data_IF_241880653438
#
_entry.id   IF_241880653438
#
_cell.length_a   1.000
_cell.length_b   1.000
_cell.length_c   1.000
_cell.angle_alpha   90.00
_cell.angle_beta   90.00
_cell.angle_gamma   90.00
#
_symmetry.space_group_name_H-M   'P 1'
#
loop_
_entity.id
_entity.type
_entity.pdbx_description
1 polymer ?
#
# COMPACT_ATOMS: atom_id res chain seq x y z
N UNK A 1 2.54 2.20 -17.93
CA UNK A 1 3.58 1.01 -17.84
C UNK A 1 4.95 1.60 -18.40
N UNK A 2 5.87 1.12 -17.57
CA UNK A 2 7.32 1.53 -18.30
C UNK A 2 7.56 0.61 -19.28
N UNK A 3 8.03 0.75 -20.15
CA UNK A 3 8.95 0.44 -21.57
C UNK A 3 10.11 -0.97 -21.03
N UNK A 4 9.62 -1.97 -19.99
CA UNK A 4 9.93 -3.00 -19.50
C UNK A 4 10.15 -3.92 -20.69
N UNK A 5 10.70 -5.12 -20.83
CA UNK A 5 11.02 -6.10 -21.71
C UNK A 5 10.44 -7.56 -21.21
N UNK A 6 9.87 -7.36 -19.56
CA UNK A 6 9.20 -8.41 -18.96
C UNK A 6 8.10 -8.10 -18.44
N UNK A 7 6.83 -8.86 -18.17
CA UNK A 7 5.49 -8.88 -17.75
C UNK A 7 5.01 -9.77 -16.92
N UNK A 8 4.37 -9.68 -15.77
CA UNK A 8 3.74 -10.73 -15.17
C UNK A 8 2.13 -10.85 -15.95
N UNK A 9 1.65 -11.79 -16.17
CA UNK A 9 0.31 -12.11 -16.62
C UNK A 9 -0.46 -12.96 -15.48
N UNK A 10 -0.77 -11.69 -14.70
CA UNK A 10 -2.05 -12.26 -13.51
C UNK A 10 -3.24 -12.95 -13.63
N UNK A 11 -3.49 -14.14 -13.66
CA UNK A 11 -5.39 -14.74 -14.06
C UNK A 11 -5.93 -14.46 -13.37
N UNK A 12 -5.94 -13.98 -12.25
CA UNK A 12 -7.06 -13.51 -11.38
C UNK A 12 -7.88 -14.94 -11.03
N UNK A 13 -6.98 -16.03 -11.40
CA UNK A 13 -7.83 -17.27 -10.46
C UNK A 13 -8.74 -17.16 -9.40
N UNK A 14 -8.09 -16.89 -8.25
CA UNK A 14 -8.52 -16.82 -7.05
C UNK A 14 -9.70 -15.20 -7.03
N UNK A 15 -9.89 -14.49 -7.82
CA UNK A 15 -10.66 -12.88 -7.61
C UNK A 15 -11.65 -13.42 -8.56
N UNK A 16 -12.87 -13.58 -7.85
CA UNK A 16 -13.65 -13.58 -8.50
C UNK A 16 -14.53 -11.39 -9.12
N UNK A 17 -13.47 -10.72 -8.43
CA UNK A 17 -13.98 -9.66 -8.71
C UNK A 17 -12.97 -8.87 -9.97
N UNK A 18 -11.91 -9.40 -10.15
CA UNK A 18 -10.40 -9.60 -11.33
C UNK A 18 -9.74 -8.20 -10.77
N UNK A 19 -10.13 -7.82 -9.74
CA UNK A 19 -9.72 -6.46 -9.04
C UNK A 19 -8.93 -6.34 -8.12
N UNK A 20 -9.16 -7.29 -7.11
CA UNK A 20 -8.15 -7.14 -5.93
C UNK A 20 -6.86 -6.26 -6.00
N UNK A 21 -6.02 -7.56 -6.73
CA UNK A 21 -4.77 -6.64 -7.16
C UNK A 21 -4.81 -4.95 -8.09
N UNK A 22 -5.78 -4.93 -8.64
CA UNK A 22 -5.63 -3.89 -9.64
C UNK A 22 -5.76 -2.60 -8.46
N UNK A 23 -6.70 -3.12 -7.72
CA UNK A 23 -7.30 -1.70 -7.01
C UNK A 23 -6.28 -1.33 -5.88
N UNK A 24 -5.39 -2.12 -5.62
CA UNK A 24 -3.97 -2.05 -4.14
C UNK A 24 -3.33 -1.41 -4.98
N UNK A 25 -2.60 -2.17 -5.99
CA UNK A 25 -1.67 -1.73 -6.80
C UNK A 25 -1.94 0.19 -7.15
N UNK A 26 -2.96 -0.03 -7.87
CA UNK A 26 -2.40 1.48 -8.14
C UNK A 26 -3.53 2.82 -7.11
N UNK A 27 -3.66 2.08 -6.06
CA UNK A 27 -3.81 2.93 -4.40
C UNK A 27 -2.43 2.98 -4.18
N UNK A 28 -1.24 2.39 -4.31
CA UNK A 28 -0.22 2.30 -3.91
C UNK A 28 0.71 3.14 -4.71
N UNK A 29 0.37 3.27 -6.02
CA UNK A 29 1.31 4.21 -6.92
C UNK A 29 0.32 5.87 -6.40
N UNK A 30 -0.84 6.04 -6.14
CA UNK A 30 -1.68 6.74 -5.77
C UNK A 30 -0.97 7.55 -4.45
N UNK A 31 -1.40 6.67 -3.34
CA UNK A 31 -0.04 7.49 -1.97
C UNK A 31 1.33 7.12 -1.91
N UNK A 32 1.86 7.28 -3.06
CA UNK A 32 3.39 7.12 -3.69
C UNK A 32 4.00 5.99 -2.42
N UNK A 33 3.88 5.10 -2.30
CA UNK A 33 4.76 3.93 -2.35
C UNK A 33 5.58 3.83 -3.57
N UNK A 34 6.96 3.76 -2.84
CA UNK A 34 7.95 3.52 -3.92
C UNK A 34 7.60 2.35 -4.90
N UNK A 35 8.05 1.92 -6.73
CA UNK A 35 8.11 0.94 -6.98
C UNK A 35 6.26 0.25 -7.38
N UNK A 36 5.62 1.26 -6.82
CA UNK A 36 4.37 0.05 -7.69
C UNK A 36 4.34 -0.31 -8.85
N UNK A 37 3.69 -0.97 -8.88
CA UNK A 37 3.37 -2.14 -10.39
C UNK A 37 2.47 -1.33 -10.95
N UNK A 38 2.76 -0.80 -12.42
CA UNK A 38 1.59 -0.47 -13.18
C UNK A 38 0.92 -1.71 -13.66
N UNK A 39 -0.32 -1.90 -14.15
CA UNK A 39 -0.63 -2.76 -15.05
C UNK A 39 -1.94 -2.13 -15.92
N UNK A 40 -2.36 -3.44 -16.62
CA UNK A 40 -3.41 -3.40 -17.39
C UNK A 40 -4.14 -4.47 -18.07
N UNK A 41 -5.75 -4.29 -17.86
CA UNK A 41 -6.32 -5.78 -18.48
C UNK A 41 -6.49 -6.13 -20.24
N UNK A 42 -5.96 -7.44 -20.17
CA UNK A 42 -6.08 -7.70 -21.17
C UNK A 42 -6.25 -9.22 -21.02
N UNK A 43 -7.37 -9.26 -22.56
CA UNK A 43 -7.43 -10.54 -23.16
C UNK A 43 -7.00 -11.49 -23.83
N UNK A 44 -6.63 -12.87 -23.28
CA UNK A 44 -5.65 -13.55 -23.90
C UNK A 44 -6.10 -14.97 -24.51
N UNK A 45 -5.46 -14.79 -25.74
CA UNK A 45 -5.63 -15.44 -26.74
C UNK A 45 -4.51 -16.36 -27.11
N UNK A 46 -4.40 -17.69 -27.42
CA UNK A 46 -3.60 -18.20 -27.87
C UNK A 46 -3.97 -19.94 -28.69
N UNK A 47 -3.08 -19.53 -29.98
CA UNK A 47 -3.86 -20.85 -30.90
C UNK A 47 -5.40 -20.91 -31.40
N UNK A 48 -6.15 -19.35 -31.34
CA UNK A 48 -7.50 -18.91 -31.38
C UNK A 48 -8.50 -19.20 -30.25
N UNK A 49 -8.11 -19.96 -29.46
CA UNK A 49 -8.85 -20.04 -27.96
C UNK A 49 -8.54 -18.82 -27.14
N UNK A 50 -9.49 -18.23 -26.31
CA UNK A 50 -9.99 -17.57 -25.32
C UNK A 50 -9.41 -18.52 -24.06
N UNK A 51 -8.26 -17.54 -23.58
CA UNK A 51 -7.85 -18.40 -22.34
C UNK A 51 -8.34 -17.36 -20.83
N UNK A 52 -9.05 -16.28 -20.91
CA UNK A 52 -9.16 -15.33 -20.10
C UNK A 52 -8.70 -13.95 -20.09
N UNK A 53 -9.58 -13.26 -19.22
CA UNK A 53 -9.07 -12.05 -18.77
C UNK A 53 -7.89 -11.98 -17.82
N UNK A 54 -6.77 -11.08 -18.01
CA UNK A 54 -5.26 -11.46 -17.25
C UNK A 54 -4.81 -10.10 -17.03
N UNK A 55 -4.97 -9.40 -15.53
CA UNK A 55 -3.36 -8.57 -15.00
C UNK A 55 -2.54 -8.59 -15.75
N UNK A 56 -2.04 -8.14 -16.90
CA UNK A 56 -0.58 -7.82 -17.30
C UNK A 56 -0.14 -6.71 -16.13
N UNK A 57 0.96 -7.29 -15.46
CA UNK A 57 1.72 -5.99 -14.59
C UNK A 57 3.20 -5.99 -14.96
N UNK A 58 3.83 -5.08 -14.56
CA UNK A 58 5.41 -4.72 -14.75
C UNK A 58 5.56 -5.87 -13.56
N UNK A 59 6.92 -6.78 -13.90
CA UNK A 59 7.95 -7.64 -12.87
C UNK A 59 8.26 -7.36 -12.31
N UNK A 60 8.24 -7.41 -10.89
CA UNK A 60 9.16 -7.09 -9.93
C UNK A 60 10.75 -7.64 -9.92
N UNK A 61 11.49 -6.43 -10.26
CA UNK A 61 12.87 -6.90 -10.53
C UNK A 61 13.22 -5.76 -10.96
N UNK A 62 14.86 -6.03 -10.78
CA UNK A 62 15.97 -5.17 -10.82
C UNK A 62 16.96 -4.91 -12.13
N UNK A 63 16.55 -3.05 -12.65
CA UNK A 63 17.78 -3.33 -14.06
C UNK A 63 16.99 -2.08 -14.70
N UNK A 64 17.98 -1.58 -15.82
CA UNK A 64 17.67 -0.16 -16.48
C UNK A 64 16.54 0.29 -16.55
N UNK A 65 15.50 -0.72 -17.42
CA UNK A 65 14.26 -0.47 -17.53
C UNK A 65 13.43 -1.61 -17.19
N UNK A 66 13.17 -1.99 -15.70
CA UNK A 66 12.80 -2.38 -14.69
C UNK A 66 11.76 -1.53 -13.98
N UNK A 67 10.89 -2.60 -13.01
CA UNK A 67 10.17 -1.35 -12.08
C UNK A 67 11.03 -0.74 -11.27
N UNK A 68 12.08 -1.76 -10.68
CA UNK A 68 13.17 -0.65 -10.20
C UNK A 68 14.59 -0.64 -10.71
N UNK A 69 15.12 0.59 -11.15
CA UNK A 69 15.74 1.18 -11.88
C UNK A 69 16.82 2.14 -11.67
N UNK A 70 16.56 2.49 -10.27
CA UNK A 70 17.33 3.15 -9.72
C UNK A 70 18.41 2.77 -8.47
N UNK A 71 18.52 1.09 -8.71
CA UNK A 71 19.50 0.53 -8.19
C UNK A 71 20.76 -0.48 -9.13
N UNK A 72 22.25 -0.58 -8.77
CA UNK A 72 22.77 -1.39 -10.11
C UNK A 72 22.70 -2.60 -8.61
N UNK A 73 22.77 -3.84 -9.19
CA UNK A 73 22.89 -5.04 -9.26
C UNK A 73 23.82 -5.74 -8.58
N UNK A 74 24.42 -4.97 -9.73
CA UNK A 74 26.28 -5.60 -10.24
C UNK A 74 27.10 -4.93 -8.77
N UNK A 75 26.41 -3.55 -8.09
CA UNK A 75 27.48 -3.35 -7.41
C UNK A 75 27.86 -3.82 -6.13
N UNK A 76 27.39 -5.00 -5.90
CA UNK A 76 28.13 -5.86 -4.62
C UNK A 76 29.61 -6.46 -5.28
N UNK A 77 30.05 -6.22 -6.21
CA UNK A 77 31.76 -6.33 -6.61
C UNK A 77 32.08 -4.80 -7.09
N UNK A 78 33.24 -4.67 -6.20
CA UNK A 78 34.22 -3.48 -7.09
C UNK A 78 35.02 -3.82 -8.29
N UNK A 79 35.18 -3.04 -8.92
CA UNK A 79 36.26 -3.20 -9.94
C UNK A 79 37.47 -4.53 -10.06
N UNK A 80 37.92 -4.84 -9.18
CA UNK A 80 38.43 -6.14 -9.04
C UNK A 80 38.23 -7.23 -8.57
N UNK A 81 36.67 -7.01 -8.50
CA UNK A 81 35.89 -8.30 -8.58
C UNK A 81 35.87 -8.40 -7.30
N UNK A 82 36.02 -7.75 -6.04
CA UNK A 82 35.65 -8.20 -3.96
C UNK A 82 34.57 -7.69 -3.76
N UNK A 83 34.02 -8.39 -3.24
CA UNK A 83 32.66 -8.09 -2.47
C UNK A 83 33.00 -6.41 -1.94
N UNK A 84 31.95 -5.69 -1.97
CA UNK A 84 31.92 -4.05 -1.36
C UNK A 84 31.54 -4.32 -0.22
N UNK A 85 31.75 -3.47 0.76
CA UNK A 85 31.19 -3.34 1.88
C UNK A 85 29.98 -3.29 2.07
N UNK A 86 29.14 -2.42 1.51
CA UNK A 86 27.81 -1.53 1.44
C UNK A 86 26.99 -1.57 0.16
N UNK A 87 26.31 -2.98 -0.40
CA UNK A 87 25.78 -2.12 -1.85
C UNK A 87 24.41 -2.59 -1.78
N UNK A 88 23.75 -2.32 -2.59
CA UNK A 88 22.14 -2.26 -2.71
C UNK A 88 21.17 -3.77 -3.21
N UNK A 89 20.51 -3.74 -2.42
CA UNK A 89 19.79 -5.01 -3.03
C UNK A 89 18.33 -5.15 -3.00
N UNK A 90 17.50 -6.51 -3.58
CA UNK A 90 16.16 -6.29 -3.72
C UNK A 90 15.78 -7.54 -2.93
N UNK A 91 14.96 -7.92 -1.68
CA UNK A 91 14.50 -8.75 -1.37
C UNK A 91 13.13 -9.17 -0.92
N UNK A 92 12.88 -10.37 -0.60
CA UNK A 92 11.78 -10.99 -0.09
C UNK A 92 11.29 -11.75 1.19
N UNK A 93 10.43 -11.37 2.06
CA UNK A 93 10.49 -11.58 3.17
C UNK A 93 8.76 -13.11 2.35
N UNK A 94 9.62 -14.34 2.31
CA UNK A 94 9.33 -15.56 1.38
C UNK A 94 9.02 -16.62 2.43
N UNK A 95 8.24 -17.25 3.32
CA UNK A 95 8.32 -18.53 4.28
C UNK A 95 7.95 -19.34 3.54
N UNK A 96 7.79 -19.78 1.75
CA UNK A 96 7.52 -20.58 1.23
C UNK A 96 9.23 -21.16 0.62
N UNK A 97 9.99 -20.26 0.55
CA UNK A 97 11.24 -20.69 0.47
C UNK A 97 11.78 -21.57 0.46
N UNK A 98 12.31 -22.50 -0.85
CA UNK A 98 13.13 -23.93 -0.46
C UNK A 98 14.59 -23.83 -0.48
N UNK A 99 15.28 -24.70 0.59
CA UNK A 99 16.91 -25.01 0.22
C UNK A 99 16.92 -25.75 -0.71
N UNK A 100 18.26 -25.06 -1.82
CA UNK A 100 18.68 -25.80 -2.96
C UNK A 100 17.73 -24.96 -4.42
N UNK A 101 16.46 -24.62 -3.81
CA UNK A 101 15.69 -24.24 -5.15
C UNK A 101 15.75 -22.22 -5.51
N UNK A 102 16.15 -22.05 -4.08
CA UNK A 102 16.00 -20.19 -3.83
C UNK A 102 16.69 -19.64 -3.41
N UNK A 103 17.67 -18.68 -3.95
CA UNK A 103 18.35 -17.97 -3.07
C UNK A 103 18.01 -17.11 -1.82
N UNK A 104 17.94 -17.45 -0.93
CA UNK A 104 17.59 -17.38 0.27
C UNK A 104 18.49 -17.31 1.27
N UNK A 105 18.01 -16.66 2.89
CA UNK A 105 18.89 -16.41 4.23
C UNK A 105 17.72 -17.05 4.94
N UNK A 106 17.95 -17.92 5.93
CA UNK A 106 17.67 -17.89 7.71
C UNK A 106 18.12 -16.48 8.48
N UNK A 107 17.09 -15.71 8.81
CA UNK A 107 17.16 -14.57 9.69
C UNK A 107 17.08 -15.33 10.68
N UNK A 108 16.95 -14.54 11.76
CA UNK A 108 16.73 -14.54 13.26
C UNK A 108 15.22 -15.04 13.52
N UNK A 109 14.77 -15.79 14.19
CA UNK A 109 13.32 -16.11 14.53
C UNK A 109 13.11 -16.78 13.78
N UNK A 110 13.59 -17.64 12.78
CA UNK A 110 13.22 -18.92 11.32
C UNK A 110 13.27 -17.86 10.45
N UNK A 111 12.65 -16.49 10.30
CA UNK A 111 12.67 -15.64 9.01
C UNK A 111 13.66 -16.07 7.76
N UNK A 112 12.71 -16.35 6.62
CA UNK A 112 13.30 -16.79 5.34
C UNK A 112 13.07 -15.41 4.80
N UNK A 113 14.51 -15.19 4.05
CA UNK A 113 14.55 -13.97 3.22
C UNK A 113 14.87 -14.03 1.72
N UNK A 114 14.00 -14.03 0.57
CA UNK A 114 14.59 -14.66 -1.12
C UNK A 114 15.27 -12.84 -1.24
N UNK A 115 16.77 -13.69 -1.58
CA UNK A 115 16.82 -12.38 -2.23
C UNK A 115 16.86 -12.42 -3.66
N UNK A 116 16.24 -11.12 -4.60
CA UNK A 116 16.01 -11.15 -5.65
C UNK A 116 16.69 -10.29 -6.86
N UNK A 117 17.49 -9.29 -6.09
CA UNK A 117 18.78 -8.76 -6.64
C UNK A 117 19.60 -8.36 -5.30
N UNK A 118 20.95 -9.06 -6.17
CA UNK A 118 21.80 -9.70 -7.30
C UNK A 118 21.03 -11.08 -7.03
N UNK A 119 20.86 -11.81 -8.39
CA UNK A 119 20.30 -12.91 -8.36
C UNK A 119 22.16 -13.93 -8.75
N UNK A 120 22.19 -14.43 -7.77
CA UNK A 120 23.58 -15.48 -7.47
C UNK A 120 22.88 -16.56 -7.53
N UNK A 121 24.18 -17.17 -8.13
CA UNK A 121 23.60 -19.21 -8.16
C UNK A 121 24.98 -20.13 -7.44
N UNK A 122 24.76 -20.87 -6.75
CA UNK A 122 25.40 -21.82 -5.73
C UNK A 122 27.10 -21.53 -6.74
N UNK A 123 28.44 -20.96 -6.50
CA UNK A 123 29.61 -21.01 -6.93
C UNK A 123 30.15 -19.63 -7.76
N UNK A 124 29.14 -18.77 -8.02
CA UNK A 124 29.07 -17.32 -8.05
C UNK A 124 29.91 -16.56 -7.12
N UNK A 125 30.53 -15.61 -7.70
CA UNK A 125 31.58 -14.69 -6.83
C UNK A 125 30.36 -14.47 -5.70
N UNK A 126 30.79 -14.30 -4.55
CA UNK A 126 30.12 -13.67 -3.47
C UNK A 126 28.58 -13.94 -2.91
N UNK A 127 29.02 -15.58 -3.61
CA UNK A 127 27.14 -15.81 -3.18
C UNK A 127 27.16 -16.03 -1.66
N UNK A 128 27.91 -16.82 -1.01
CA UNK A 128 27.87 -16.54 0.85
C UNK A 128 27.87 -15.54 1.32
N UNK A 129 28.63 -14.37 0.36
CA UNK A 129 29.09 -13.06 1.48
C UNK A 129 27.98 -12.02 1.08
N UNK A 130 27.10 -12.35 -0.52
CA UNK A 130 25.79 -11.50 -0.05
C UNK A 130 24.70 -12.09 0.40
N UNK A 131 24.74 -13.54 0.98
CA UNK A 131 23.61 -14.10 1.69
C UNK A 131 24.15 -13.39 2.99
N UNK A 132 25.43 -13.59 3.81
CA UNK A 132 25.88 -12.95 5.08
C UNK A 132 25.45 -11.27 5.17
N UNK A 133 25.81 -10.92 3.92
CA UNK A 133 25.28 -9.14 4.33
C UNK A 133 24.20 -8.94 4.28
N UNK A 134 23.24 -9.47 3.39
CA UNK A 134 21.62 -9.50 3.85
C UNK A 134 21.21 -10.17 4.90
N UNK A 135 21.61 -10.71 5.69
CA UNK A 135 21.31 -11.80 6.93
C UNK A 135 21.91 -10.61 7.80
N UNK A 136 22.76 -10.35 7.76
CA UNK A 136 23.08 -9.49 8.99
C UNK A 136 22.09 -7.86 9.10
N UNK A 137 22.45 -7.28 7.20
CA UNK A 137 21.38 -5.92 7.19
C UNK A 137 19.55 -6.26 8.14
N UNK A 138 18.85 -7.10 7.19
CA UNK A 138 17.50 -7.76 7.35
C UNK A 138 17.23 -7.68 9.33
N UNK A 139 18.59 -8.59 9.59
CA UNK A 139 18.38 -8.53 11.50
C UNK A 139 18.33 -7.94 12.02
N UNK A 140 19.41 -7.08 11.90
CA UNK A 140 19.37 -5.47 12.43
C UNK A 140 18.12 -4.46 12.35
N UNK A 141 17.44 -4.21 11.23
CA UNK A 141 16.28 -3.99 10.33
C UNK A 141 15.26 -4.34 11.50
N UNK A 142 14.84 -5.80 11.15
CA UNK A 142 14.04 -6.29 11.52
C UNK A 142 13.54 -6.44 13.61
N UNK A 143 15.46 -6.25 13.85
CA UNK A 143 14.97 -6.17 15.53
C UNK A 143 14.68 -4.78 16.17
N UNK A 144 15.27 -3.94 15.01
CA UNK A 144 14.47 -2.07 15.41
C UNK A 144 13.31 -2.46 15.44
N UNK A 145 12.79 -2.82 13.84
CA UNK A 145 11.30 -2.47 13.67
C UNK A 145 10.10 -3.56 15.03
N UNK A 146 11.33 -4.44 15.50
CA UNK A 146 10.33 -5.53 16.63
C UNK A 146 10.68 -4.52 18.11
N UNK A 147 11.72 -3.73 18.40
CA UNK A 147 11.32 -2.69 19.35
C UNK A 147 10.61 -2.38 18.84
N UNK A 148 9.74 -1.92 19.82
CA UNK A 148 8.45 -0.31 19.92
C UNK A 148 9.23 0.92 19.88
N UNK A 149 10.19 1.13 20.77
CA UNK A 149 10.57 2.23 20.96
C UNK A 149 11.69 2.63 20.04
N UNK A 150 12.37 2.43 19.82
CA UNK A 150 13.36 2.07 18.67
C UNK A 150 13.33 3.11 17.43
N UNK A 151 14.37 4.16 17.23
CA UNK A 151 14.34 4.50 16.36
C UNK A 151 14.57 4.20 14.77
N UNK A 152 13.34 3.89 13.99
CA UNK A 152 13.45 2.99 12.88
C UNK A 152 14.33 4.12 11.69
N UNK A 153 14.00 5.43 12.12
CA UNK A 153 14.60 5.96 10.71
C UNK A 153 15.79 5.52 10.25
N UNK A 154 16.75 5.10 11.21
CA UNK A 154 18.15 4.51 10.95
C UNK A 154 19.05 3.46 10.13
N UNK A 155 17.71 2.35 9.96
CA UNK A 155 17.14 0.97 9.04
C UNK A 155 16.92 0.79 7.71
N UNK A 156 15.64 2.24 8.16
CA UNK A 156 14.46 2.02 6.84
C UNK A 156 13.71 3.68 7.42
N UNK A 157 13.52 3.46 5.59
CA UNK A 157 12.09 4.72 5.36
C UNK A 157 10.93 4.12 6.15
N UNK A 158 10.74 5.22 6.92
CA UNK A 158 9.67 5.14 7.97
C UNK A 158 8.49 4.95 7.33
N UNK A 159 8.25 6.05 6.04
CA UNK A 159 7.65 6.28 5.29
C UNK A 159 6.52 5.45 4.85
N UNK A 160 7.78 4.81 4.04
CA UNK A 160 7.63 3.69 2.96
C UNK A 160 7.33 1.91 3.61
N UNK A 161 7.44 2.26 4.81
CA UNK A 161 7.26 1.46 5.77
C UNK A 161 5.83 1.51 6.31
N UNK A 162 5.26 2.50 6.81
CA UNK A 162 4.11 3.00 7.31
C UNK A 162 3.16 2.23 6.09
N UNK A 163 3.13 3.13 4.87
CA UNK A 163 2.71 2.83 3.90
C UNK A 163 2.37 1.29 3.59
N UNK A 164 3.37 0.74 3.53
CA UNK A 164 3.18 -1.19 3.29
C UNK A 164 2.61 -1.52 4.60
N UNK A 165 2.46 -1.25 5.33
CA UNK A 165 1.80 -1.81 6.27
C UNK A 165 0.34 -1.19 6.24
N UNK A 166 0.14 0.04 5.79
CA UNK A 166 -1.21 0.79 5.91
C UNK A 166 -2.03 0.07 4.69
N UNK A 167 -1.57 -0.29 3.87
CA UNK A 167 -2.00 -1.28 2.33
C UNK A 167 -2.16 -2.79 2.71
N UNK A 168 -1.70 -3.25 3.36
CA UNK A 168 -1.43 -4.45 3.77
C UNK A 168 -2.61 -4.39 5.27
N UNK A 169 -2.67 -3.53 6.07
CA UNK A 169 -4.00 -2.97 6.85
C UNK A 169 -5.29 -3.34 6.29
N UNK A 170 -5.08 -2.10 5.31
CA UNK A 170 -6.32 -2.06 5.10
C UNK A 170 -6.78 -3.41 3.49
N UNK A 171 -6.15 -3.91 2.76
CA UNK A 171 -6.13 -4.76 2.36
C UNK A 171 -6.72 -6.30 3.06
N UNK A 172 -6.49 -6.28 4.43
CA UNK A 172 -6.70 -7.68 5.32
C UNK A 172 -5.87 -8.51 4.68
N UNK A 173 -5.22 -8.15 3.71
CA UNK A 173 -4.05 -9.47 3.19
C UNK A 173 -3.58 -10.61 4.05
N UNK A 174 -4.58 -11.44 3.12
CA UNK A 174 -4.01 -12.86 3.95
C UNK A 174 -2.31 -13.83 4.38
N UNK A 175 -1.25 -12.76 3.05
CA UNK A 175 -0.20 -13.35 3.31
C UNK A 175 1.17 -12.29 3.88
N UNK A 176 0.11 -10.93 4.74
CA UNK A 176 0.81 -10.04 5.10
C UNK A 176 2.22 -10.12 6.30
N UNK A 177 3.12 -9.85 5.74
CA UNK A 177 4.68 -10.36 6.56
C UNK A 177 5.00 -11.80 6.31
N UNK A 178 4.21 -12.35 6.07
CA UNK A 178 4.12 -13.75 5.70
C UNK A 178 5.09 -14.49 4.32
N UNK A 179 4.57 -13.86 3.37
CA UNK A 179 4.77 -14.06 1.85
C UNK A 179 4.72 -12.75 0.97
N UNK A 180 5.45 -12.74 0.14
CA UNK A 180 5.11 -11.94 -1.03
C UNK A 180 5.54 -10.12 -0.38
N UNK A 181 6.38 -9.82 0.41
CA UNK A 181 6.44 -8.53 1.20
C UNK A 181 7.86 -8.44 0.53
N UNK A 182 8.10 -7.47 -0.07
CA UNK A 182 9.69 -6.62 -1.06
C UNK A 182 10.04 -5.22 0.04
N UNK A 183 11.36 -5.83 0.01
CA UNK A 183 12.13 -4.31 0.57
C UNK A 183 13.12 -4.31 -0.49
N UNK A 184 13.79 -2.88 -1.01
CA UNK A 184 14.49 -2.74 -1.57
C UNK A 184 15.68 -2.08 -0.49
N UNK A 185 16.77 -2.49 -0.60
CA UNK A 185 17.55 -1.93 0.09
C UNK A 185 18.77 -0.42 -0.41
N UNK A 186 18.89 0.52 -0.39
CA UNK A 186 19.41 1.43 -1.03
C UNK A 186 19.66 2.52 -0.78
N UNK A 187 20.48 3.76 -1.00
CA UNK A 187 21.22 4.61 -0.13
C UNK A 187 19.36 5.67 -0.32
N UNK A 188 19.05 6.21 0.59
CA UNK A 188 18.34 8.00 1.14
C UNK A 188 19.01 9.12 -0.33
N UNK A 189 18.40 9.73 0.31
CA UNK A 189 18.60 11.39 0.02
C UNK A 189 20.11 11.49 0.58
N UNK A 190 20.59 11.25 1.53
CA UNK A 190 21.49 11.41 2.42
C UNK A 190 23.03 10.25 1.94
N UNK A 191 22.70 9.87 1.29
CA UNK A 191 23.73 8.82 1.45
C UNK A 191 23.60 7.55 1.97
N UNK A 192 22.61 7.51 2.83
CA UNK A 192 22.57 6.57 4.07
C UNK A 192 21.69 5.43 3.68
N UNK A 193 22.33 4.35 3.35
CA UNK A 193 21.85 2.53 3.32
C UNK A 193 20.53 2.50 4.03
N UNK A 194 19.35 2.27 3.33
CA UNK A 194 17.64 2.06 4.05
C UNK A 194 17.38 1.28 3.80
N UNK A 195 16.30 0.37 4.13
CA UNK A 195 14.98 -0.30 3.78
C UNK A 195 13.89 -0.04 3.50
N UNK A 196 13.23 0.00 1.97
CA UNK A 196 12.36 0.75 1.68
C UNK A 196 11.20 -0.78 1.85
N UNK A 197 10.27 -0.07 2.47
CA UNK A 197 8.68 -1.06 2.48
C UNK A 197 8.13 -1.18 0.49
N UNK A 198 8.61 -1.79 -0.40
CA UNK A 198 8.13 -1.68 -1.54
C UNK A 198 9.33 -2.66 -2.04
N UNK A 199 8.29 -2.99 -3.41
CA UNK A 199 7.85 -2.79 -3.83
C UNK A 199 5.67 -3.76 -3.30
N UNK A 200 5.01 -3.32 -3.57
CA UNK A 200 3.50 -4.20 -2.82
C UNK A 200 3.35 -5.00 -3.89
N UNK A 201 2.62 -6.35 -3.72
CA UNK A 201 2.46 -7.49 -4.34
C UNK A 201 1.77 -8.50 -3.94
N UNK A 202 0.80 -9.08 -4.62
CA UNK A 202 -0.20 -10.27 -4.21
C UNK A 202 -1.17 -9.56 -3.03
N UNK A 203 -1.95 -9.17 -4.03
CA UNK A 203 -2.99 -9.06 -2.87
C UNK A 203 -4.60 -9.73 -3.27
N UNK A 204 -4.59 -10.85 -4.30
CA UNK A 204 -5.74 -11.59 -4.30
C UNK A 204 -6.62 -11.90 -3.51
N UNK A 205 -5.76 -11.88 -2.31
CA UNK A 205 -6.78 -12.68 -1.11
C UNK A 205 -6.48 -11.67 -0.18
N UNK A 206 -7.25 -10.21 -0.87
CA UNK A 206 -7.41 -9.34 0.19
C UNK A 206 -8.86 -8.89 0.01
N UNK A 207 -8.99 -7.55 0.50
CA UNK A 207 -10.69 -7.35 0.42
C UNK A 207 -11.52 -7.98 0.47
N UNK A 208 -11.47 -8.92 1.90
CA UNK A 208 -12.73 -9.52 1.69
C UNK A 208 -12.58 -10.93 1.18
N UNK A 209 -11.67 -11.14 0.90
CA UNK A 209 -11.50 -12.65 -0.04
C UNK A 209 -10.60 -13.36 0.73
N UNK A 210 -10.63 -14.87 1.24
CA UNK A 210 -10.35 -15.33 1.66
C UNK A 210 -9.94 -16.84 1.20
N UNK A 211 -8.95 -17.01 0.94
CA UNK A 211 -8.89 -18.26 0.01
C UNK A 211 -7.84 -19.26 0.79
N UNK A 212 -7.82 -19.02 2.13
CA UNK A 212 -7.10 -20.01 2.87
C UNK A 212 -7.20 -21.27 2.85
N UNK A 213 -6.72 -22.11 3.26
CA UNK A 213 -6.86 -23.80 3.55
C UNK A 213 -7.78 -23.78 4.31
N UNK A 214 -8.57 -24.76 4.43
CA UNK A 214 -9.88 -25.37 5.64
C UNK A 214 -8.87 -25.15 6.98
N UNK A 215 -7.57 -26.00 7.15
CA UNK A 215 -6.98 -25.63 8.02
C UNK A 215 -6.75 -24.38 8.32
N UNK A 216 -6.40 -23.52 7.70
CA UNK A 216 -6.08 -22.33 8.06
C UNK A 216 -7.61 -21.41 8.53
N UNK A 217 -8.52 -22.12 8.09
CA UNK A 217 -9.34 -20.76 8.37
C UNK A 217 -10.15 -21.74 9.30
N UNK A 218 -10.14 -23.37 9.84
CA UNK A 218 -10.68 -23.31 11.09
C UNK A 218 -9.76 -23.21 12.29
N UNK A 219 -8.28 -22.50 12.05
CA UNK A 219 -7.41 -22.48 13.26
C UNK A 219 -7.92 -20.72 13.19
N UNK A 220 -7.79 -19.92 12.53
CA UNK A 220 -7.30 -18.79 12.61
C UNK A 220 -8.50 -17.69 12.20
N UNK A 221 -9.98 -18.61 11.86
CA UNK A 221 -11.29 -18.00 11.87
C UNK A 221 -11.73 -16.86 11.14
N UNK A 222 -12.27 -17.96 10.11
CA UNK A 222 -12.75 -17.04 8.93
C UNK A 222 -13.11 -15.53 8.87
N UNK A 223 -14.17 -15.95 9.87
CA UNK A 223 -15.30 -14.56 10.19
C UNK A 223 -14.47 -12.85 10.11
N UNK A 224 -13.07 -13.45 10.65
CA UNK A 224 -11.98 -12.23 10.65
C UNK A 224 -11.38 -11.69 9.33
N UNK A 225 -11.00 -12.63 8.09
CA UNK A 225 -11.08 -12.19 7.44
C UNK A 225 -12.06 -11.10 6.11
N UNK A 226 -13.01 -11.88 6.54
CA UNK A 226 -14.07 -11.37 5.62
C UNK A 226 -15.08 -10.09 6.19
N UNK A 227 -14.89 -10.16 7.51
CA UNK A 227 -15.13 -8.42 8.12
C UNK A 227 -14.77 -7.47 7.71
N UNK A 228 -14.81 -6.11 7.08
CA UNK A 228 -13.82 -4.90 7.14
C UNK A 228 -13.49 -5.08 8.49
N UNK A 229 -14.13 -4.81 9.79
CA UNK A 229 -13.98 -3.93 10.82
C UNK A 229 -12.47 -5.35 11.95
N UNK A 230 -12.24 -4.66 12.51
CA UNK A 230 -11.05 -5.09 13.51
C UNK A 230 -9.99 -5.52 12.50
N UNK A 231 -8.64 -4.85 13.62
CA UNK A 231 -7.44 -5.05 13.30
C UNK A 231 -6.91 -6.32 12.27
N UNK A 232 -6.00 -6.05 12.17
CA UNK A 232 -5.44 -7.47 10.72
C UNK A 232 -3.90 -7.33 11.83
N UNK A 233 -3.28 -6.45 10.85
CA UNK A 233 -1.55 -6.48 11.61
C UNK A 233 -1.65 -5.87 12.65
N UNK A 234 -2.77 -5.12 13.31
CA UNK A 234 -2.44 -4.58 14.08
C UNK A 234 -2.61 -5.08 15.66
N UNK A 235 -1.58 -4.71 16.81
CA UNK A 235 -2.08 -5.80 17.71
C UNK A 235 -1.37 -7.30 17.87
N UNK A 236 -0.63 -7.60 18.82
CA UNK A 236 -0.38 -9.04 19.33
C UNK A 236 -1.83 -9.81 19.55
N UNK A 237 -2.42 -10.33 18.51
CA UNK A 237 -3.35 -11.25 18.90
C UNK A 237 -2.63 -12.91 18.46
N UNK A 238 -2.24 -13.85 19.65
CA UNK A 238 -1.56 -14.50 19.40
C UNK A 238 -2.10 -15.85 18.52
N UNK A 239 -3.49 -15.63 18.18
CA UNK A 239 -4.52 -16.39 17.69
C UNK A 239 -4.51 -16.00 15.63
N UNK A 240 -3.49 -14.76 15.27
CA UNK A 240 -3.78 -14.48 13.62
C UNK A 240 -2.56 -14.64 13.50
N UNK A 241 -2.22 -15.52 12.39
CA UNK A 241 -1.14 -15.63 11.38
C UNK A 241 -0.32 -14.20 11.20
N UNK A 242 -0.89 -13.10 11.19
CA UNK A 242 0.07 -11.93 10.79
C UNK A 242 0.14 -10.95 12.06
N UNK A 243 -0.38 -11.49 13.31
CA UNK A 243 -0.13 -10.60 14.36
C UNK A 243 1.01 -11.46 15.46
N UNK A 244 1.91 -11.90 14.24
CA UNK A 244 3.05 -12.46 15.58
C UNK A 244 4.34 -11.26 15.56
N UNK A 245 5.35 -11.74 16.61
CA UNK A 245 6.49 -11.01 16.60
C UNK A 245 7.83 -11.24 15.73
N UNK A 246 7.51 -12.44 14.65
CA UNK A 246 8.32 -12.42 13.91
C UNK A 246 7.78 -11.94 11.96
N UNK A 247 6.61 -11.61 12.58
CA UNK A 247 5.87 -10.74 11.22
C UNK A 247 6.41 -8.95 11.18
N UNK A 248 6.96 -9.04 9.77
CA UNK A 248 7.94 -7.44 10.38
C UNK A 248 6.84 -6.36 9.82
N UNK A 249 5.49 -6.35 9.53
CA UNK A 249 4.37 -5.88 9.39
C UNK A 249 4.01 -5.56 10.40
N UNK A 250 3.47 -6.81 11.08
CA UNK A 250 2.96 -6.46 12.52
C UNK A 250 3.77 -5.65 13.27
N UNK A 251 5.09 -5.63 13.40
CA UNK A 251 6.21 -4.82 13.92
C UNK A 251 5.98 -3.18 14.06
N UNK A 252 6.00 -2.65 12.53
CA UNK A 252 5.44 -1.47 12.09
C UNK A 252 4.55 -1.02 12.90
N UNK A 253 3.26 -1.87 12.92
CA UNK A 253 2.23 -1.17 13.52
C UNK A 253 2.69 -1.23 15.00
N UNK A 254 3.73 -1.84 15.61
CA UNK A 254 4.12 -1.69 17.19
C UNK A 254 4.58 -0.59 17.53
N UNK A 255 5.58 -0.09 16.62
CA UNK A 255 6.39 0.72 16.26
C UNK A 255 6.47 1.62 16.56
N UNK A 256 6.31 2.76 17.70
CA UNK A 256 5.62 4.07 17.62
C UNK A 256 6.08 4.88 16.86
N UNK A 257 7.61 5.38 16.07
CA UNK A 257 7.15 6.25 14.94
C UNK A 257 6.55 6.00 13.97
N UNK A 258 6.49 4.75 13.42
CA UNK A 258 5.99 4.06 12.22
C UNK A 258 4.17 4.14 12.53
N UNK A 259 3.96 3.66 13.88
CA UNK A 259 2.29 3.74 13.84
C UNK A 259 1.99 5.43 13.81
N UNK A 260 2.78 6.43 14.91
CA UNK A 260 2.58 7.66 14.19
C UNK A 260 2.45 8.27 12.86
N UNK A 261 3.69 7.94 12.26
CA UNK A 261 3.56 8.32 10.89
C UNK A 261 2.14 7.66 10.01
N UNK A 262 1.80 6.48 10.45
CA UNK A 262 0.63 5.60 9.77
C UNK A 262 -1.10 6.27 10.03
N UNK A 263 -0.91 6.97 10.86
CA UNK A 263 -2.13 7.69 11.53
C UNK A 263 -1.97 8.78 10.47
N UNK A 264 -1.15 9.74 10.13
CA UNK A 264 -1.57 10.94 9.79
C UNK A 264 -1.24 10.66 8.26
N UNK A 265 -0.32 9.81 7.49
CA UNK A 265 -0.28 9.27 6.04
C UNK A 265 -1.53 8.69 5.77
N UNK A 266 -2.33 7.80 6.84
CA UNK A 266 -3.72 7.30 6.78
C UNK A 266 -4.54 8.54 6.46
N UNK A 267 -4.49 9.78 7.13
CA UNK A 267 -6.03 10.61 6.88
C UNK A 267 -5.45 11.95 5.55
N UNK A 268 -4.00 12.12 5.63
CA UNK A 268 -3.44 12.71 4.31
C UNK A 268 -3.67 12.59 2.77
N UNK A 269 -3.08 11.21 2.98
CA UNK A 269 -3.05 9.98 1.85
C UNK A 269 -3.44 8.93 1.00
N UNK A 270 -4.13 8.13 2.37
CA UNK A 270 -5.33 6.92 2.17
C UNK A 270 -6.77 7.43 1.73
N UNK A 271 -7.03 7.69 3.18
CA UNK A 271 -8.37 8.76 2.88
C UNK A 271 -9.00 9.61 1.77
N UNK A 272 -8.11 10.63 1.41
CA UNK A 272 -8.35 11.44 -0.14
C UNK A 272 -8.19 10.68 -1.15
N UNK A 273 -7.65 9.67 -1.59
CA UNK A 273 -7.55 8.47 -2.44
C UNK A 273 -8.77 7.63 -2.38
N UNK A 274 -8.98 7.01 -1.48
CA UNK A 274 -10.07 6.13 -1.06
C UNK A 274 -11.56 7.52 -1.41
N UNK A 275 -11.77 8.33 -0.86
CA UNK A 275 -12.94 9.15 -1.27
C UNK A 275 -12.92 9.24 -2.74
N UNK A 276 -11.92 9.62 -3.34
CA UNK A 276 -11.88 9.75 -4.61
C UNK A 276 -12.22 8.38 -5.61
N UNK A 277 -11.95 6.91 -5.11
CA UNK A 277 -11.97 5.75 -6.02
C UNK A 277 -13.96 5.67 -5.37
N UNK A 278 -14.24 6.23 -3.99
CA UNK A 278 -15.67 5.90 -3.60
C UNK A 278 -16.47 6.78 -4.77
N UNK A 279 -16.35 7.70 -5.28
CA UNK A 279 -16.81 8.95 -6.42
C UNK A 279 -17.21 10.03 -5.03
N UNK A 280 -16.78 10.52 -3.94
CA UNK A 280 -17.06 11.38 -3.18
C UNK A 280 -16.57 12.91 -3.86
N UNK A 281 -15.15 12.54 -4.10
CA UNK A 281 -14.47 13.73 -4.88
C UNK A 281 -14.19 13.39 -6.06
N UNK A 282 -14.51 14.74 -7.26
CA UNK A 282 -14.41 14.33 -8.31
C UNK A 282 -12.99 14.67 -9.09
N UNK A 283 -11.66 14.90 -7.87
CA UNK A 283 -10.64 15.00 -8.84
C UNK A 283 -9.55 14.68 -7.36
N UNK A 284 -8.54 14.03 -8.25
CA UNK A 284 -7.62 13.02 -7.10
C UNK A 284 -6.46 13.59 -8.01
N UNK A 285 -5.11 14.10 -7.16
CA UNK A 285 -3.99 14.48 -8.08
C UNK A 285 -2.91 13.61 -8.06
N UNK A 286 -3.29 12.59 -7.03
CA UNK A 286 -1.74 11.81 -6.41
C UNK A 286 -1.28 11.05 -7.44
N UNK A 287 -2.15 10.73 -8.38
CA UNK A 287 -1.80 9.55 -9.44
C UNK A 287 -2.81 9.64 -11.13
N UNK A 288 -2.25 9.78 -12.14
CA UNK A 288 -3.35 10.28 -13.21
C UNK A 288 -3.98 8.40 -13.65
N UNK A 289 -3.50 7.86 -13.04
CA UNK A 289 -3.77 6.18 -13.28
C UNK A 289 -4.54 5.40 -12.25
N UNK A 290 -4.80 6.15 -11.54
CA UNK A 290 -5.53 5.71 -10.13
C UNK A 290 -6.97 6.65 -10.33
N UNK A 291 -8.09 5.56 -10.64
CA UNK A 291 -9.77 5.68 -11.19
C UNK A 291 -10.50 5.68 -9.90
N UNK A 292 -12.06 5.91 -10.41
CA UNK A 292 -13.21 6.10 -9.16
C UNK A 292 -13.37 4.37 -9.55
N UNK A 293 -14.19 3.69 -8.75
CA UNK A 293 -15.05 2.33 -8.99
C UNK A 293 -15.84 2.38 -10.11
N UNK A 294 -16.55 3.50 -11.00
CA UNK A 294 -17.05 3.81 -11.90
C UNK A 294 -16.67 3.30 -13.05
N UNK A 295 -15.33 3.94 -13.23
CA UNK A 295 -14.23 4.30 -14.38
C UNK A 295 -13.91 2.77 -14.46
N UNK A 296 -13.22 2.40 -13.01
CA UNK A 296 -12.75 0.87 -13.24
C UNK A 296 -13.48 -0.08 -13.94
N UNK A 297 -14.74 0.40 -13.13
CA UNK A 297 -16.09 -0.83 -13.78
C UNK A 297 -16.22 -1.05 -15.17
N UNK A 298 -16.17 0.05 -15.78
CA UNK A 298 -16.25 0.48 -16.78
C UNK A 298 -14.93 0.25 -18.21
N UNK A 299 -13.95 -0.05 -17.34
CA UNK A 299 -12.88 -0.32 -18.13
C UNK A 299 -12.85 -1.44 -18.39
N UNK A 300 -13.55 -2.92 -17.28
CA UNK A 300 -13.38 -4.19 -17.28
C UNK A 300 -14.47 -4.35 -17.65
N UNK A 301 -15.51 -4.41 -17.81
CA UNK A 301 -17.26 -4.93 -17.73
C UNK A 301 -17.05 -5.99 -18.94
N UNK A 302 -16.44 -5.64 -19.73
CA UNK A 302 -17.08 -6.18 -21.14
C UNK A 302 -15.84 -7.22 -21.32
N UNK A 303 -14.57 -7.33 -20.51
CA UNK A 303 -14.03 -8.66 -20.65
C UNK A 303 -13.79 -9.69 -19.52
N UNK A 304 -14.78 -8.95 -18.67
CA UNK A 304 -15.27 -9.72 -17.21
C UNK A 304 -16.34 -10.62 -17.71
N UNK A 305 -17.26 -10.16 -18.13
CA UNK A 305 -18.27 -10.91 -18.89
C UNK A 305 -17.82 -11.98 -19.65
N UNK A 306 -17.61 -12.03 -20.81
CA UNK A 306 -16.76 -12.70 -21.72
C UNK A 306 -16.01 -13.73 -20.73
N UNK A 307 -14.88 -12.94 -19.56
CA UNK A 307 -14.32 -14.21 -18.90
C UNK A 307 -15.48 -14.71 -18.04
N UNK A 308 -16.32 -14.52 -17.60
CA UNK A 308 -17.32 -15.03 -16.69
C UNK A 308 -18.08 -16.11 -17.69
N UNK A 309 -18.42 -15.89 -18.91
CA UNK A 309 -18.97 -16.56 -20.34
C UNK A 309 -18.11 -18.10 -20.87
N UNK A 310 -16.89 -17.90 -20.68
CA UNK A 310 -16.14 -19.01 -21.51
C UNK A 310 -15.87 -20.05 -20.51
N UNK A 311 -16.26 -19.78 -19.26
CA UNK A 311 -16.15 -21.34 -18.32
C UNK A 311 -14.76 -21.35 -17.85
N UNK A 312 -13.90 -20.74 -17.99
CA UNK A 312 -12.38 -20.88 -17.56
C UNK A 312 -12.52 -20.28 -16.20
N UNK A 313 -13.51 -19.45 -16.16
CA UNK A 313 -13.79 -19.30 -14.76
C UNK A 313 -13.93 -20.19 -13.60
N UNK A 314 -13.27 -20.98 -12.79
CA UNK A 314 -13.59 -21.36 -11.69
C UNK A 314 -13.58 -21.10 -10.47
N UNK A 315 -15.25 -20.99 -10.27
CA UNK A 315 -15.67 -20.88 -8.96
C UNK A 315 -14.59 -21.25 -7.99
N UNK A 316 -13.61 -20.45 -7.06
CA UNK A 316 -13.48 -21.23 -6.08
C UNK A 316 -14.63 -21.32 -4.65
N UNK A 317 -15.81 -21.88 -5.45
CA UNK A 317 -16.82 -22.15 -4.70
C UNK A 317 -17.23 -22.89 -3.16
N UNK A 318 -16.11 -23.37 -2.71
CA UNK A 318 -15.81 -23.95 -1.05
C UNK A 318 -15.72 -22.91 -0.53
N UNK A 319 -14.93 -21.69 -0.63
CA UNK A 319 -14.55 -20.76 0.39
C UNK A 319 -15.12 -19.72 0.56
N UNK A 320 -15.96 -18.98 -0.22
CA UNK A 320 -16.85 -17.29 -0.31
C UNK A 320 -18.12 -17.71 0.37
N UNK A 321 -18.50 -19.05 0.61
CA UNK A 321 -19.98 -19.04 1.38
C UNK A 321 -20.76 -18.20 1.98
N UNK A 322 -20.15 -17.00 3.12
CA UNK A 322 -20.47 -16.40 3.69
C UNK A 322 -20.02 -14.60 3.31
N UNK A 323 -19.86 -14.52 2.04
CA UNK A 323 -19.77 -13.27 1.48
C UNK A 323 -20.77 -12.52 0.71
N UNK A 324 -21.91 -13.30 1.27
CA UNK A 324 -23.02 -13.07 0.42
C UNK A 324 -23.93 -11.73 0.65
N UNK A 325 -23.46 -11.14 1.76
CA UNK A 325 -24.25 -10.09 2.32
C UNK A 325 -23.12 -9.38 3.15
N UNK A 326 -23.13 -7.89 3.04
CA UNK A 326 -22.56 -7.15 4.41
C UNK A 326 -23.26 -6.03 4.35
N UNK A 327 -23.38 -4.75 5.70
CA UNK A 327 -23.62 -3.63 5.84
C UNK A 327 -22.87 -2.76 5.53
N UNK A 328 -23.00 -1.82 4.60
CA UNK A 328 -21.82 -0.84 4.06
C UNK A 328 -21.37 0.25 4.97
N UNK A 329 -20.39 0.92 5.43
CA UNK A 329 -20.16 1.60 6.42
C UNK A 329 -19.32 2.90 5.45
N UNK A 330 -19.41 4.03 6.63
CA UNK A 330 -19.11 5.26 5.84
C UNK A 330 -18.30 5.83 7.13
N UNK A 331 -17.31 6.93 6.65
CA UNK A 331 -16.76 7.99 7.55
C UNK A 331 -16.90 9.08 6.67
N UNK A 332 -17.14 10.19 7.82
CA UNK A 332 -17.19 11.48 7.27
C UNK A 332 -15.68 12.80 8.15
N UNK A 333 -14.60 12.09 7.50
CA UNK A 333 -13.78 12.84 7.94
C UNK A 333 -13.93 14.64 8.66
N UNK A 334 -14.66 15.52 8.36
CA UNK A 334 -14.80 16.39 8.57
C UNK A 334 -16.08 16.48 10.05
N UNK A 335 -16.91 15.82 10.01
CA UNK A 335 -17.73 15.68 10.93
C UNK A 335 -16.95 14.52 12.51
N UNK A 336 -16.28 13.46 12.03
CA UNK A 336 -15.43 12.46 12.64
C UNK A 336 -16.73 11.68 12.56
N UNK A 337 -17.72 11.53 11.96
CA UNK A 337 -19.05 10.64 12.14
C UNK A 337 -18.59 9.53 11.02
N UNK A 338 -18.56 8.26 12.30
CA UNK A 338 -19.22 7.06 11.32
C UNK A 338 -20.28 6.40 11.21
N UNK A 339 -20.71 5.80 10.33
CA UNK A 339 -22.17 5.32 10.09
C UNK A 339 -21.78 3.74 9.37
N UNK A 340 -23.09 3.36 9.86
CA UNK A 340 -23.35 1.81 9.55
C UNK A 340 -24.71 1.54 8.73
N UNK A 341 -24.92 1.06 7.63
CA UNK A 341 -26.42 1.03 6.96
C UNK A 341 -26.75 -0.22 8.20
N UNK A 342 -28.22 -0.11 7.76
CA UNK A 342 -29.17 -0.63 9.20
C UNK A 342 -29.69 -1.79 7.75
N UNK A 343 -29.12 -1.67 6.42
CA UNK A 343 -29.55 -2.77 5.64
C UNK A 343 -28.15 -3.50 4.88
N UNK A 344 -28.73 -4.65 5.41
CA UNK A 344 -27.56 -5.45 4.38
C UNK A 344 -27.48 -5.42 2.73
N UNK A 345 -26.43 -4.96 2.10
CA UNK A 345 -26.46 -5.06 0.79
C UNK A 345 -25.52 -6.44 0.32
N UNK A 346 -26.81 -7.78 -0.70
CA UNK A 346 -26.37 -8.99 -1.30
C UNK A 346 -25.85 -9.16 -2.12
N UNK A 347 -24.98 -9.84 -2.78
CA UNK A 347 -24.12 -9.34 -3.43
C UNK A 347 -24.19 -11.55 -3.94
N UNK A 348 -23.96 -11.69 -5.71
CA UNK A 348 -24.60 -12.79 -6.46
C UNK A 348 -22.98 -12.88 -6.61
N UNK A 349 -22.31 -14.20 -5.77
CA UNK A 349 -20.94 -14.69 -6.18
C UNK A 349 -21.29 -15.44 -7.93
N UNK A 350 -22.33 -15.47 -8.81
CA UNK A 350 -22.06 -15.95 -10.46
C UNK A 350 -22.11 -14.56 -11.17
N UNK A 351 -22.25 -13.23 -10.53
CA UNK A 351 -21.95 -12.46 -11.23
C UNK A 351 -20.55 -11.23 -11.25
N UNK A 352 -20.42 -11.35 -11.90
CA UNK A 352 -18.79 -10.22 -12.11
C UNK A 352 -18.93 -8.79 -11.59
N UNK A 353 -20.34 -7.96 -11.88
CA UNK A 353 -20.87 -6.88 -11.15
C UNK A 353 -21.32 -6.74 -9.67
N UNK A 354 -22.08 -8.55 -9.01
CA UNK A 354 -21.70 -7.94 -7.92
C UNK A 354 -20.63 -8.39 -7.26
N UNK A 355 -19.52 -9.12 -7.34
CA UNK A 355 -18.41 -9.53 -7.30
C UNK A 355 -17.16 -8.43 -6.91
N UNK A 356 -17.23 -7.61 -8.05
CA UNK A 356 -16.60 -6.21 -8.09
C UNK A 356 -17.69 -5.54 -6.98
N UNK A 357 -18.32 -5.18 -7.03
CA UNK A 357 -19.11 -3.93 -5.96
C UNK A 357 -18.76 -4.64 -4.86
N UNK A 358 -18.84 -5.92 -4.47
CA UNK A 358 -18.61 -6.52 -2.81
C UNK A 358 -17.19 -5.95 -2.37
N UNK A 359 -15.95 -6.04 -3.48
CA UNK A 359 -14.63 -5.95 -3.55
C UNK A 359 -14.21 -4.38 -3.27
N UNK A 360 -15.12 -3.21 -3.71
CA UNK A 360 -15.05 -2.04 -3.91
C UNK A 360 -15.90 -1.38 -2.42
N UNK A 361 -17.01 -2.50 -2.66
CA UNK A 361 -17.52 -1.82 -1.19
C UNK A 361 -17.07 -2.49 0.65
N UNK A 362 -16.67 -3.15 -0.02
CA UNK A 362 -15.18 -3.60 1.01
C UNK A 362 -14.46 -3.03 1.33
N UNK A 363 -13.65 -2.66 0.41
CA UNK A 363 -12.68 -1.39 0.35
C UNK A 363 -12.93 -0.04 1.11
N UNK A 364 -14.29 0.62 0.68
CA UNK A 364 -14.66 1.67 1.17
C UNK A 364 -15.17 1.45 2.73
N UNK A 365 -15.93 0.01 2.72
CA UNK A 365 -16.14 0.43 4.57
C UNK A 365 -14.99 0.03 5.64
N UNK A 366 -14.03 -0.91 4.76
CA UNK A 366 -13.29 -1.03 6.12
C UNK A 366 -12.35 0.39 6.18
N UNK A 367 -11.75 0.95 5.12
CA UNK A 367 -11.13 2.14 5.45
C UNK A 367 -12.41 3.44 6.14
N UNK A 368 -13.56 3.47 5.95
CA UNK A 368 -14.34 3.79 7.03
C UNK A 368 -13.95 3.47 8.58
N UNK A 369 -14.42 2.32 8.19
CA UNK A 369 -13.66 1.57 10.17
C UNK A 369 -12.33 2.17 10.51
N UNK A 370 -11.59 1.73 9.61
CA UNK A 370 -9.91 2.66 10.03
C UNK A 370 -10.08 3.89 10.30
N UNK A 371 -10.63 4.48 9.76
CA UNK A 371 -10.28 6.09 9.79
C UNK A 371 -11.34 6.48 11.38
N UNK A 372 -12.42 5.51 11.76
CA UNK A 372 -13.29 5.58 12.98
C UNK A 372 -12.27 5.11 14.45
N UNK A 373 -11.43 4.44 13.80
CA UNK A 373 -10.59 4.01 14.77
C UNK A 373 -9.61 4.95 15.20
N UNK A 374 -9.51 5.83 14.15
CA UNK A 374 -7.63 5.98 14.32
C UNK A 374 -8.43 7.99 14.36
N UNK A 375 -9.17 8.19 14.10
CA UNK A 375 -9.80 10.35 14.25
C UNK A 375 -9.15 10.62 15.39
N UNK A 376 -9.71 9.78 16.36
CA UNK A 376 -8.69 10.44 17.63
C UNK A 376 -7.36 10.67 17.83
N UNK A 377 -6.54 9.89 17.16
CA UNK A 377 -5.29 10.19 17.43
C UNK A 377 -4.59 11.01 16.15
N UNK A 378 -5.41 11.22 14.94
CA UNK A 378 -4.85 11.88 14.00
C UNK A 378 -4.67 13.51 14.61
N UNK A 379 -3.66 14.04 14.22
CA UNK A 379 -2.99 15.51 14.01
C UNK A 379 -3.05 15.93 12.91
N UNK A 380 -3.79 16.60 12.11
CA UNK A 380 -3.59 17.14 10.66
C UNK A 380 -2.07 17.73 10.83
N UNK A 381 -1.60 16.86 9.74
CA UNK A 381 -0.07 18.06 9.84
C UNK A 381 -0.34 19.60 9.46
N UNK A 382 0.53 20.19 10.25
CA UNK A 382 0.49 21.98 9.99
C UNK A 382 0.85 22.28 8.20
N UNK A 383 0.03 21.65 7.38
CA UNK A 383 0.27 22.61 5.80
C UNK A 383 0.49 23.90 6.32
N UNK A 384 1.46 24.61 5.69
CA UNK A 384 1.89 25.97 5.48
C UNK A 384 1.11 26.88 4.42
N UNK A 385 -0.02 27.22 4.50
CA UNK A 385 -0.79 28.00 3.43
C UNK A 385 -2.17 27.25 3.79
N UNK A 386 -2.47 26.24 4.28
CA UNK A 386 -4.08 25.58 4.56
C UNK A 386 -4.61 26.37 5.63
N UNK A 387 -5.12 27.30 5.80
CA UNK A 387 -5.66 28.34 7.15
C UNK A 387 -6.56 28.02 7.55
N UNK A 388 -7.51 27.36 6.16
CA UNK A 388 -9.07 27.05 7.00
C UNK A 388 -9.05 25.28 7.16
N UNK A 389 -7.86 24.73 7.08
CA UNK A 389 -7.31 23.47 8.37
C UNK A 389 -8.56 22.40 7.40
N UNK A 390 -8.33 22.48 5.81
CA UNK A 390 -9.12 21.28 5.14
C UNK A 390 -8.68 20.31 4.87
N UNK A 391 -6.76 20.21 5.01
CA UNK A 391 -5.98 19.82 4.31
C UNK A 391 -5.09 20.17 2.71
N UNK A 392 -5.73 21.06 2.09
CA UNK A 392 -5.16 21.57 1.01
C UNK A 392 -5.44 22.89 0.66
N UNK A 393 -4.15 23.47 0.11
CA UNK A 393 -3.85 25.37 0.38
C UNK A 393 -4.25 25.35 -1.00
N UNK A 394 -5.61 26.27 -1.19
CA UNK A 394 -6.76 26.60 -2.09
C UNK A 394 -6.32 28.15 -2.26
N UNK A 395 -7.51 29.00 -2.82
CA UNK A 395 -7.56 30.44 -2.80
C UNK A 395 -8.39 30.38 -1.95
N UNK A 396 -9.29 29.58 -1.09
CA UNK A 396 -9.82 29.68 -0.15
C UNK A 396 -9.34 30.40 0.90
N UNK A 397 -8.32 29.48 1.34
CA UNK A 397 -7.32 29.92 2.24
C UNK A 397 -6.44 31.51 2.46
N UNK A 398 -6.25 32.20 0.95
CA UNK A 398 -5.85 33.30 0.21
C UNK A 398 -7.23 34.19 1.30
N UNK A 399 -8.12 33.84 0.39
CA UNK A 399 -9.14 34.39 1.10
C UNK A 399 -9.44 34.93 2.43
N UNK A 400 -9.14 33.66 3.30
CA UNK A 400 -9.86 33.77 4.76
C UNK A 400 -8.49 34.84 5.49
N UNK A 401 -7.18 34.77 4.26
CA UNK A 401 -6.25 35.72 5.31
C UNK A 401 -6.26 37.15 4.92
N UNK A 402 -6.76 37.47 3.43
CA UNK A 402 -7.47 38.34 3.04
C UNK A 402 -8.57 39.68 4.07
N UNK A 403 -9.78 38.47 4.22
CA UNK A 403 -10.81 38.56 5.59
C UNK A 403 -10.05 38.95 6.86
N UNK A 404 -8.77 38.37 7.33
CA UNK A 404 -8.45 38.26 8.87
C UNK A 404 -7.37 39.88 8.49
N UNK A 405 -7.32 39.93 7.40
CA UNK A 405 -5.90 41.51 7.22
C UNK A 405 -7.17 42.78 6.73
N UNK A 406 -8.02 42.47 6.69
CA UNK A 406 -9.31 43.62 6.91
C UNK A 406 -9.87 43.32 7.72
N UNK A 407 -9.45 42.64 9.08
CA UNK A 407 -10.60 42.78 10.05
C UNK A 407 -12.28 42.13 9.90
N UNK A 408 -11.96 40.98 8.61
CA UNK A 408 -13.41 41.01 8.15
C UNK A 408 -13.58 39.14 8.55
N UNK A 409 -12.60 38.83 9.18
CA UNK A 409 -12.58 37.31 10.34
C UNK A 409 -11.16 37.27 10.96
N UNK A 410 -11.77 36.81 11.60
CA UNK A 410 -10.66 36.19 13.20
C UNK A 410 -9.71 34.63 12.51
N UNK A 411 -7.97 34.89 12.86
CA UNK A 411 -7.42 33.65 13.01
C UNK A 411 -7.46 32.94 14.05
N UNK A 412 -7.36 31.74 14.45
CA UNK A 412 -6.27 31.49 15.78
C UNK A 412 -5.35 31.67 15.88
N UNK A 413 -4.85 31.18 16.80
CA UNK A 413 -2.96 31.20 17.35
C UNK A 413 -2.67 30.31 16.14
N UNK A 414 -2.64 28.74 15.79
CA UNK A 414 -2.12 28.30 15.18
C UNK A 414 -2.66 28.73 13.44
N UNK A 415 -3.87 28.98 13.01
CA UNK A 415 -4.26 29.35 11.90
C UNK A 415 -3.41 30.63 11.64
N UNK A 416 -2.48 31.51 11.98
CA UNK A 416 -2.30 32.64 12.38
C UNK A 416 -0.71 32.19 11.99
N UNK A 417 -0.33 30.59 12.23
CA UNK A 417 1.29 30.26 12.30
C UNK A 417 1.00 29.62 11.18
N UNK A 418 0.13 29.21 10.38
CA UNK A 418 -0.29 28.42 9.19
C UNK A 418 -0.08 29.35 7.70
N UNK A 419 -0.78 30.72 8.71
CA UNK A 419 -0.80 31.97 7.53
C UNK A 419 0.19 32.54 7.04
N UNK A 420 1.28 32.94 7.80
CA UNK A 420 2.96 33.53 7.58
C UNK A 420 3.32 32.67 7.22
N UNK A 421 3.63 32.61 6.01
CA UNK A 421 4.00 31.41 4.93
C UNK A 421 5.59 32.21 4.61
N UNK A 422 5.91 33.58 4.74
CA UNK A 422 7.35 33.91 4.59
C UNK A 422 7.83 33.77 6.23
N UNK A 423 7.37 33.77 7.16
CA UNK A 423 8.19 33.40 8.43
C UNK A 423 8.50 34.48 8.78
N UNK A 424 8.12 35.72 8.58
CA UNK A 424 8.15 37.41 9.36
C UNK A 424 7.69 37.22 10.53
N UNK A 425 6.99 36.67 11.16
CA UNK A 425 5.88 37.04 12.36
C UNK A 425 4.72 37.38 12.33
N UNK A 426 4.55 38.34 10.95
CA UNK A 426 3.13 38.78 10.50
C UNK A 426 2.32 38.34 9.69
N UNK A 427 0.98 38.42 9.59
CA UNK A 427 0.36 38.05 8.52
C UNK A 427 -0.43 39.12 7.43
N UNK A 428 0.57 39.10 6.57
CA UNK A 428 -0.17 40.23 5.59
C UNK A 428 -0.62 39.83 4.21
N UNK A 429 -0.48 40.74 3.20
CA UNK A 429 -1.05 40.31 1.82
C UNK A 429 -0.07 39.80 1.64
N UNK A 430 1.15 40.23 1.69
CA UNK A 430 2.46 38.89 1.29
C UNK A 430 2.24 37.59 0.86
N UNK A 431 1.24 37.29 2.36
CA UNK A 431 1.37 35.60 2.85
C UNK A 431 -0.24 35.24 1.71
N UNK A 432 -1.18 36.18 1.98
CA UNK A 432 -2.07 35.57 1.26
C UNK A 432 -1.59 35.21 -0.65
N UNK A 433 -0.53 36.03 -1.01
CA UNK A 433 -0.54 35.99 -2.45
C UNK A 433 0.53 35.04 -2.45
N UNK A 434 1.12 34.40 -1.44
CA UNK A 434 2.44 33.42 -1.19
C UNK A 434 1.25 32.12 -1.49
N UNK A 435 0.30 32.43 -0.57
CA UNK A 435 -0.60 31.11 -0.69
C UNK A 435 -1.40 31.21 -1.61
N UNK A 436 -1.87 32.38 -2.64
CA UNK A 436 -2.42 32.13 -4.30
C UNK A 436 -1.26 31.22 -4.92
N UNK A 437 0.10 31.99 -4.91
CA UNK A 437 1.19 31.09 -5.73
C UNK A 437 0.91 29.54 -5.24
N UNK A 438 0.98 28.71 -3.90
CA UNK A 438 1.66 27.57 -3.57
C UNK A 438 0.06 26.99 -4.08
N UNK A 439 -1.44 27.58 -4.41
CA UNK A 439 -2.35 27.12 -4.48
C UNK A 439 -2.49 26.57 -5.94
N UNK A 440 -1.31 27.20 -6.59
CA UNK A 440 -1.58 26.80 -8.57
C UNK A 440 -0.33 26.31 -8.82
N UNK A 441 0.84 25.99 -7.55
CA UNK A 441 2.06 25.61 -7.96
C UNK A 441 3.14 26.09 -8.64
N UNK A 442 2.86 27.62 -8.38
CA UNK A 442 3.74 28.76 -8.65
C UNK A 442 5.07 29.05 -7.77
N UNK A 443 4.86 28.79 -6.77
CA UNK A 443 5.77 28.81 -5.58
C UNK A 443 6.69 27.30 -5.39
#
# INVERSE_FOLDING_TARGET
MAKSKKFSLLANYQDDSLTRNRFLYDLADAVNIPYASDSRYVDFYSDGFYWGSYQMTEKIEVGKNALINDIDDTAYLDADGNVNKDFPFLCEVDSNAVDGEDYYVKCNDGIKVTIKAPELSEGDKGYDEVKNYVREKYNAFHNAAKNTASDLSQYADVDSCAKLWLINELGKNWDSGVSSVYFVYKQDSDGNYKFFGSPVWDYDNSLGNATGSAWDLKNFGVKDYTQYSGWWCRFKDRQKRTQSSTNIINNFSRNTQVNKAAVNIWFEKFVPAINYFAGKTQNYSGSNEFYSKAQYYDLLKDSAEMNYKSGWYIKTSSWISDHTSMNKADFDIKTGTYTVSNTKTSYNQNSFTDMYNYAADWMTSRAAWISNEWFSEYTPSEIKGDVDGDGTVTVMDATLVQKYIVNAATLTADQIVLADINGDGTVTVLDATCIQKLAIGAL
#
